data_IF_470652314953
#
_entry.id   IF_470652314953
#
_cell.length_a   1.000
_cell.length_b   1.000
_cell.length_c   1.000
_cell.angle_alpha   90.00
_cell.angle_beta   90.00
_cell.angle_gamma   90.00
#
_symmetry.space_group_name_H-M   'P 1'
#
loop_
_entity.id
_entity.type
_entity.pdbx_description
1 polymer ?
#
# COMPACT_ATOMS: atom_id res chain seq x y z
N UNK A 1 -5.46 27.53 15.41
CA UNK A 1 -4.98 27.05 13.74
C UNK A 1 -4.38 26.18 13.99
N UNK A 2 -4.25 25.02 14.87
CA UNK A 2 -3.36 24.18 15.02
C UNK A 2 -3.59 22.78 15.67
N UNK A 3 -5.16 22.13 15.76
CA UNK A 3 -5.74 21.37 16.24
C UNK A 3 -5.98 20.35 14.87
N UNK A 4 -6.65 21.08 13.52
CA UNK A 4 -7.05 20.75 12.47
C UNK A 4 -5.80 20.14 11.88
N UNK A 5 -4.58 20.75 11.68
CA UNK A 5 -3.46 20.63 11.04
C UNK A 5 -2.87 18.89 11.30
N UNK A 6 -2.70 19.21 12.97
CA UNK A 6 -2.16 17.61 14.05
C UNK A 6 -3.04 16.45 13.39
N UNK A 7 -4.39 16.39 13.82
CA UNK A 7 -5.54 15.47 13.42
C UNK A 7 -5.22 14.96 11.73
N UNK A 8 -4.75 16.32 10.88
CA UNK A 8 -4.38 15.26 9.64
C UNK A 8 -3.32 14.78 9.46
N UNK A 9 -2.55 15.35 10.22
CA UNK A 9 -0.70 14.53 9.66
C UNK A 9 -1.09 13.33 10.34
N UNK A 10 -1.81 13.16 11.70
CA UNK A 10 -1.83 11.90 12.46
C UNK A 10 -2.63 10.50 11.71
N UNK A 11 -3.69 11.15 10.55
CA UNK A 11 -4.50 10.36 9.86
C UNK A 11 -3.69 10.20 8.57
N UNK A 12 -2.95 10.97 7.90
CA UNK A 12 -1.45 10.90 7.20
C UNK A 12 -0.59 9.92 7.26
N UNK A 13 -0.14 10.08 8.78
CA UNK A 13 1.23 8.75 8.65
C UNK A 13 0.31 7.54 8.80
N UNK A 14 -0.91 7.57 9.91
CA UNK A 14 -1.71 6.33 9.78
C UNK A 14 -2.12 5.73 8.47
N UNK A 15 -2.55 6.16 7.67
CA UNK A 15 -2.80 5.83 6.15
C UNK A 15 -1.61 5.25 5.14
N UNK A 16 -0.16 6.11 5.69
CA UNK A 16 0.91 5.31 4.54
C UNK A 16 1.46 4.52 5.71
N UNK A 17 1.35 4.33 6.57
CA UNK A 17 1.83 2.69 7.52
C UNK A 17 0.81 1.74 7.14
N UNK A 18 -0.71 2.25 6.85
CA UNK A 18 -1.59 1.10 6.43
C UNK A 18 -1.21 0.33 5.25
N UNK A 19 -0.90 1.33 4.43
CA UNK A 19 -0.64 1.29 2.68
C UNK A 19 0.75 0.79 2.56
N UNK A 20 1.86 1.15 3.25
CA UNK A 20 3.04 0.21 2.79
C UNK A 20 3.00 -1.73 3.45
N UNK A 21 1.89 -1.74 4.65
CA UNK A 21 2.03 -2.98 5.25
C UNK A 21 0.73 -3.59 4.57
N UNK A 22 0.03 -3.31 3.65
CA UNK A 22 -0.75 -3.57 2.58
C UNK A 22 0.29 -4.28 1.20
N UNK A 23 0.83 -3.03 1.10
CA UNK A 23 1.58 -3.52 -0.50
C UNK A 23 2.39 -4.75 -0.22
N UNK A 24 3.31 -4.72 0.91
CA UNK A 24 4.12 -5.88 2.02
C UNK A 24 2.92 -7.32 1.68
N UNK A 25 2.06 -7.15 2.39
CA UNK A 25 0.99 -9.00 2.16
C UNK A 25 0.84 -8.96 0.50
N UNK A 26 0.09 -7.81 -0.06
CA UNK A 26 0.21 -8.61 -1.59
C UNK A 26 1.26 -8.88 -2.43
N UNK A 27 2.50 -8.31 -2.62
CA UNK A 27 3.62 -8.90 -2.96
C UNK A 27 3.95 -9.81 -2.38
N UNK A 28 3.60 -9.87 -1.31
CA UNK A 28 3.84 -11.80 -0.28
C UNK A 28 2.71 -12.44 -1.06
N UNK A 29 1.31 -12.55 -0.65
CA UNK A 29 0.29 -13.14 -1.59
C UNK A 29 0.78 -13.77 -2.79
N UNK A 30 1.29 -12.79 -3.75
CA UNK A 30 1.48 -13.13 -5.43
C UNK A 30 2.44 -14.02 -5.44
N UNK A 31 3.79 -13.71 -4.30
CA UNK A 31 4.73 -15.02 -4.73
C UNK A 31 4.38 -16.29 -4.23
N UNK A 32 3.10 -16.56 -2.93
CA UNK A 32 2.41 -17.77 -2.63
C UNK A 32 1.92 -18.46 -3.76
N UNK A 33 0.86 -17.37 -4.32
CA UNK A 33 0.16 -17.98 -5.71
C UNK A 33 1.13 -18.15 -6.74
N UNK A 34 2.30 -17.11 -6.76
CA UNK A 34 3.12 -17.95 -8.12
C UNK A 34 3.98 -19.51 -7.52
N UNK A 35 4.39 -19.19 -6.27
CA UNK A 35 5.12 -20.36 -6.13
C UNK A 35 4.60 -21.61 -5.98
N UNK A 36 3.84 -21.54 -4.86
CA UNK A 36 2.79 -22.80 -4.62
C UNK A 36 1.59 -22.96 -5.18
N UNK A 37 0.63 -21.81 -5.80
CA UNK A 37 -0.34 -22.50 -7.05
C UNK A 37 -0.02 -22.21 -8.37
N UNK A 38 1.48 -22.04 -8.81
CA UNK A 38 1.70 -21.55 -10.34
C UNK A 38 0.86 -20.47 -10.90
N UNK A 39 -0.16 -19.75 -10.05
CA UNK A 39 -0.92 -19.11 -10.42
C UNK A 39 -0.31 -17.62 -10.45
N UNK A 40 -0.41 -16.73 -11.80
CA UNK A 40 -0.12 -15.42 -11.23
C UNK A 40 -0.75 -14.12 -11.69
N UNK A 41 -1.49 -13.41 -10.55
CA UNK A 41 -2.74 -12.37 -11.19
C UNK A 41 -1.90 -10.94 -11.92
N UNK A 42 -2.51 -11.10 -13.15
CA UNK A 42 -1.73 -9.92 -14.12
C UNK A 42 -1.80 -8.33 -12.98
N UNK A 43 -3.13 -8.49 -12.49
CA UNK A 43 -3.19 -7.12 -11.93
C UNK A 43 -2.42 -6.57 -10.67
N UNK A 44 -2.29 -7.60 -10.08
CA UNK A 44 -0.97 -7.68 -8.70
C UNK A 44 -0.29 -6.37 -9.29
N UNK A 45 0.46 -6.64 -10.17
CA UNK A 45 1.66 -4.74 -10.57
C UNK A 45 1.12 -3.88 -10.53
N UNK A 46 -0.07 -3.75 -11.59
CA UNK A 46 -0.85 -2.34 -11.69
C UNK A 46 -1.34 -2.17 -10.16
N UNK A 47 -2.11 -2.67 -9.15
CA UNK A 47 -2.76 -2.47 -7.97
C UNK A 47 -1.32 -2.04 -6.81
N UNK A 48 -0.09 -2.76 -7.20
CA UNK A 48 0.89 -1.79 -6.01
C UNK A 48 1.74 -0.81 -6.90
N UNK A 49 1.77 -0.53 -8.25
CA UNK A 49 1.69 0.85 -9.13
C UNK A 49 1.13 1.79 -8.58
N UNK A 50 -0.23 1.50 -8.41
CA UNK A 50 -1.65 2.30 -7.75
C UNK A 50 -1.24 2.96 -6.25
N UNK A 51 -0.76 1.95 -5.73
CA UNK A 51 -0.51 2.12 -4.43
C UNK A 51 0.89 2.82 -4.21
N UNK A 52 1.83 2.95 -4.96
CA UNK A 52 2.88 3.28 -4.90
C UNK A 52 2.86 4.99 -5.07
N UNK A 53 1.82 5.49 -6.68
CA UNK A 53 1.02 6.60 -6.45
C UNK A 53 0.90 7.44 -5.10
N UNK A 54 0.04 6.54 -4.42
CA UNK A 54 -0.45 7.45 -2.94
C UNK A 54 0.51 7.65 -1.95
N UNK A 55 1.78 7.01 -2.07
CA UNK A 55 3.33 7.82 -1.75
C UNK A 55 3.49 8.81 -2.05
N UNK A 56 3.37 9.27 -3.11
CA UNK A 56 4.00 10.38 -4.11
C UNK A 56 2.87 11.78 -3.34
N UNK A 57 1.63 11.30 -3.51
CA UNK A 57 0.75 12.29 -2.98
C UNK A 57 0.87 12.58 -1.45
N UNK A 58 0.98 11.75 -0.63
CA UNK A 58 0.88 12.05 0.78
C UNK A 58 2.19 11.91 1.75
N UNK A 59 3.32 11.56 0.92
CA UNK A 59 4.35 11.60 1.49
C UNK A 59 5.57 12.46 1.56
#
# INVERSE_FOLDING_TARGET
MTVISRLFGYFEEGFLNLLITLMTLLVFGEVIARFFFNTGFLWIQELTLTLCGWFVLFG
#
